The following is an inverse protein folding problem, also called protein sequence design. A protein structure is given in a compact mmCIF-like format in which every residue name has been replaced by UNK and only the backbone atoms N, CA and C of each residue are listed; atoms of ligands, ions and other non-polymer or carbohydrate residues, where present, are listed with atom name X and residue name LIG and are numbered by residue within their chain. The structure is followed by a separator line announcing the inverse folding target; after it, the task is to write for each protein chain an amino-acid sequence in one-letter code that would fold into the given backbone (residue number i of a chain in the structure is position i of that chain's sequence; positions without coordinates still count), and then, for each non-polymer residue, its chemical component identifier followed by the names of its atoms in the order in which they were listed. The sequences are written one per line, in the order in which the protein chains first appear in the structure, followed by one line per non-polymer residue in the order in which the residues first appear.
data_IF_730795065806
#
_entry.id   IF_730795065806
#
_cell.length_a   1.000
_cell.length_b   1.000
_cell.length_c   1.000
_cell.angle_alpha   90.00
_cell.angle_beta   90.00
_cell.angle_gamma   90.00
#
_symmetry.space_group_name_H-M   'P 1'
#
loop_
_entity.id
_entity.type
_entity.pdbx_description
1 polymer ?
#
# COMPACT_ATOMS: atom_id res chain seq x y z
N UNK A 1 4.39 7.01 10.42
CA UNK A 1 5.78 6.62 10.86
C UNK A 1 6.55 7.45 11.26
N UNK A 2 6.85 7.75 12.67
CA UNK A 2 8.11 8.35 12.53
C UNK A 2 9.17 7.31 13.33
N UNK A 3 10.07 7.79 13.25
CA UNK A 3 11.55 6.90 14.42
C UNK A 3 12.85 8.05 14.57
N UNK A 4 13.10 8.09 15.33
CA UNK A 4 13.71 8.73 16.08
C UNK A 4 15.36 8.02 16.49
N UNK A 5 16.44 7.77 16.58
CA UNK A 5 17.65 6.81 17.17
C UNK A 5 18.28 8.23 17.19
N UNK A 6 18.77 7.83 18.80
CA UNK A 6 20.46 9.09 18.97
C UNK A 6 21.23 7.74 19.71
N UNK A 7 22.47 8.43 20.11
CA UNK A 7 23.34 7.60 20.51
C UNK A 7 24.63 7.17 19.83
N UNK A 8 25.85 6.75 20.48
CA UNK A 8 26.92 6.41 19.52
C UNK A 8 27.02 5.82 18.21
N UNK A 9 25.98 5.14 18.37
CA UNK A 9 25.88 4.18 16.64
C UNK A 9 24.67 4.20 16.76
N UNK A 10 23.79 5.32 15.98
CA UNK A 10 22.26 5.58 16.21
C UNK A 10 21.62 5.22 14.71
N UNK A 11 20.41 4.27 15.16
CA UNK A 11 19.23 3.66 14.23
C UNK A 11 17.86 4.33 14.07
N UNK A 12 17.34 4.49 13.09
CA UNK A 12 15.93 4.83 13.18
C UNK A 12 14.98 4.26 12.19
N UNK A 13 14.51 3.39 12.01
CA UNK A 13 13.52 2.57 10.70
C UNK A 13 12.04 3.24 11.37
N UNK A 14 11.43 3.94 10.16
CA UNK A 14 10.16 4.18 10.13
C UNK A 14 9.30 3.73 8.98
N UNK A 15 8.72 2.94 8.55
CA UNK A 15 7.71 2.04 7.79
C UNK A 15 5.96 2.34 7.95
N UNK A 16 5.93 2.87 6.77
CA UNK A 16 4.32 2.43 6.61
C UNK A 16 3.99 1.44 5.53
N UNK A 17 3.68 0.28 5.61
CA UNK A 17 3.71 -0.55 4.74
C UNK A 17 2.57 -0.58 3.79
N UNK A 18 1.25 -0.22 4.00
CA UNK A 18 0.44 0.08 3.17
C UNK A 18 -0.66 1.44 3.67
N UNK A 19 -0.26 2.51 3.29
CA UNK A 19 -1.47 3.36 3.51
C UNK A 19 -3.08 3.35 3.81
N UNK A 20 -3.21 2.93 2.50
CA UNK A 20 -4.89 2.48 2.23
C UNK A 20 -4.51 0.82 1.70
N UNK A 21 -5.74 -0.34 2.10
CA UNK A 21 -5.39 -0.97 1.41
C UNK A 21 -6.93 -1.84 1.22
N UNK A 22 -7.37 -2.02 0.26
CA UNK A 22 -8.63 -2.72 0.00
C UNK A 22 -8.73 -3.93 -0.99
N UNK A 23 -8.94 -4.71 -0.50
CA UNK A 23 -9.46 -6.10 -1.13
C UNK A 23 -10.75 -6.70 -1.46
N UNK A 24 -11.52 -7.05 -2.53
CA UNK A 24 -12.56 -7.82 -2.52
C UNK A 24 -12.14 -8.63 -3.19
N UNK A 25 -13.23 -9.83 -2.95
CA UNK A 25 -13.22 -11.57 -3.62
C UNK A 25 -14.47 -11.40 -4.00
N UNK A 26 -14.79 -11.46 -5.32
CA UNK A 26 -15.91 -11.49 -5.81
C UNK A 26 -16.11 -13.51 -6.21
N UNK A 27 -17.26 -13.98 -5.65
CA UNK A 27 -17.37 -15.53 -6.05
C UNK A 27 -18.72 -14.78 -7.49
N UNK A 28 -18.53 -15.48 -8.36
CA UNK A 28 -19.15 -15.97 -9.47
C UNK A 28 -20.60 -16.96 -8.64
N UNK A 29 -21.87 -16.45 -8.91
CA UNK A 29 -23.18 -17.14 -8.90
C UNK A 29 -23.17 -17.83 -10.41
N UNK A 30 -23.59 -18.87 -10.35
CA UNK A 30 -23.89 -19.55 -11.93
C UNK A 30 -26.17 -19.63 -11.93
N UNK A 31 -26.05 -18.82 -12.45
CA UNK A 31 -27.75 -19.12 -12.90
C UNK A 31 -27.73 -20.26 -14.47
N UNK A 32 -28.33 -20.91 -14.37
CA UNK A 32 -28.78 -22.27 -14.86
C UNK A 32 -30.15 -21.93 -15.76
N UNK A 33 -29.91 -21.26 -16.91
CA UNK A 33 -31.35 -21.34 -17.73
C UNK A 33 -31.43 -22.29 -18.53
N UNK A 34 -32.56 -22.92 -18.68
CA UNK A 34 -33.15 -24.23 -19.31
C UNK A 34 -33.82 -23.25 -20.42
N UNK A 35 -33.47 -23.17 -21.74
CA UNK A 35 -34.27 -22.72 -22.95
C UNK A 35 -35.25 -23.85 -23.49
N UNK A 36 -36.16 -23.94 -24.27
CA UNK A 36 -37.46 -24.69 -24.49
C UNK A 36 -36.46 -26.22 -26.02
N UNK A 37 -35.33 -25.66 -26.15
CA UNK A 37 -34.76 -26.47 -26.78
C UNK A 37 -33.71 -27.80 -26.23
N UNK A 38 -33.66 -27.87 -24.82
CA UNK A 38 -32.67 -28.63 -23.79
C UNK A 38 -31.37 -27.98 -23.55
N UNK A 39 -31.11 -26.38 -24.39
CA UNK A 39 -29.98 -25.62 -24.46
C UNK A 39 -29.62 -25.41 -22.82
N UNK A 40 -28.44 -25.73 -22.05
CA UNK A 40 -28.39 -24.79 -21.07
C UNK A 40 -27.30 -23.62 -21.35
N UNK A 41 -28.27 -22.77 -20.96
CA UNK A 41 -27.00 -21.46 -20.66
C UNK A 41 -26.78 -20.95 -19.52
N UNK A 42 -25.55 -21.12 -19.03
CA UNK A 42 -24.95 -20.55 -18.00
C UNK A 42 -24.17 -19.66 -17.69
N UNK A 43 -24.68 -18.66 -16.97
CA UNK A 43 -24.48 -17.24 -16.70
C UNK A 43 -23.78 -16.94 -15.79
N UNK A 44 -22.29 -16.30 -15.25
CA UNK A 44 -21.49 -16.24 -14.48
C UNK A 44 -22.33 -14.60 -14.26
N UNK A 45 -22.23 -14.57 -12.78
CA UNK A 45 -22.59 -13.36 -12.15
C UNK A 45 -21.62 -13.41 -10.83
N UNK A 46 -20.85 -12.22 -10.77
CA UNK A 46 -20.27 -11.61 -9.58
C UNK A 46 -18.61 -11.75 -9.75
N UNK A 47 -18.14 -10.35 -9.62
CA UNK A 47 -16.65 -9.85 -9.86
C UNK A 47 -16.82 -9.19 -8.45
N UNK A 48 -15.13 -9.40 -7.95
CA UNK A 48 -14.93 -8.26 -6.68
C UNK A 48 -15.06 -7.09 -7.53
N UNK A 49 -15.32 -5.91 -6.61
CA UNK A 49 -14.81 -4.87 -6.71
C UNK A 49 -14.62 -3.75 -6.03
N UNK A 50 -13.35 -3.56 -6.11
CA UNK A 50 -12.57 -2.58 -4.65
C UNK A 50 -12.64 -0.84 -5.83
N UNK A 51 -13.89 0.33 -4.85
CA UNK A 51 -12.98 1.43 -4.89
C UNK A 51 -13.00 2.37 -4.30
N UNK A 52 -11.82 3.14 -4.67
CA UNK A 52 -12.12 4.50 -3.31
C UNK A 52 -12.12 5.63 -4.38
N UNK A 53 -12.64 6.70 -3.65
CA UNK A 53 -12.98 8.34 -4.00
C UNK A 53 -12.54 8.88 -2.72
N UNK A 54 -11.61 9.69 -3.26
CA UNK A 54 -10.78 10.95 -2.71
C UNK A 54 -11.22 12.35 -3.42
N UNK A 55 -11.85 12.58 -2.28
CA UNK A 55 -11.91 14.39 -2.03
C UNK A 55 -11.19 15.59 -1.59
N UNK A 56 -10.53 14.80 -0.83
CA UNK A 56 -10.06 15.18 0.46
C UNK A 56 -8.30 15.21 0.29
N UNK A 57 -7.50 15.15 1.02
CA UNK A 57 -5.97 14.52 1.32
C UNK A 57 -5.98 13.63 1.99
N UNK A 58 -5.14 12.32 1.20
CA UNK A 58 -4.47 11.60 1.71
C UNK A 58 -3.43 11.67 2.04
N UNK A 59 -2.55 11.87 3.54
CA UNK A 59 -0.94 11.81 3.40
C UNK A 59 -0.69 10.54 4.50
N UNK A 60 0.42 9.74 3.38
CA UNK A 60 1.11 8.92 3.86
C UNK A 60 2.48 9.21 4.01
N UNK A 61 2.91 9.04 5.04
CA UNK A 61 4.61 9.56 5.57
C UNK A 61 5.12 8.44 6.65
N UNK A 62 6.34 8.26 5.94
CA UNK A 62 7.26 7.80 7.19
C UNK A 62 8.48 8.82 7.20
N UNK A 63 8.57 9.28 8.28
CA UNK A 63 9.89 9.71 8.80
C UNK A 63 11.13 9.19 9.76
N UNK A 64 12.12 8.93 9.29
CA UNK A 64 13.14 8.45 10.06
C UNK A 64 14.25 9.44 10.49
N UNK A 65 14.98 9.59 11.49
CA UNK A 65 15.87 10.61 11.84
C UNK A 65 16.85 9.74 12.83
N UNK A 66 18.10 9.72 12.34
CA UNK A 66 19.00 8.89 13.06
C UNK A 66 20.34 9.84 13.49
N UNK A 67 20.82 10.21 14.56
CA UNK A 67 21.56 11.04 14.95
C UNK A 67 22.62 10.29 15.77
N UNK A 68 23.74 10.18 15.56
CA UNK A 68 24.92 9.39 16.03
C UNK A 68 26.01 9.83 16.19
N UNK A 69 26.95 9.85 17.33
CA UNK A 69 28.09 10.29 17.60
C UNK A 69 29.01 9.77 16.58
N UNK A 70 29.45 8.30 15.97
CA UNK A 70 29.87 7.59 15.30
C UNK A 70 29.74 7.12 13.81
N UNK A 71 28.67 6.57 14.41
CA UNK A 71 27.57 6.20 13.03
C UNK A 71 25.98 6.60 13.48
N UNK A 72 25.38 6.72 12.68
CA UNK A 72 23.85 6.78 11.90
C UNK A 72 23.47 6.08 10.64
N UNK A 73 22.31 5.43 10.98
CA UNK A 73 21.47 5.14 10.06
C UNK A 73 20.13 5.30 10.11
N UNK A 74 19.51 5.75 9.06
CA UNK A 74 18.25 5.62 9.30
C UNK A 74 17.44 5.14 7.79
N UNK A 75 16.15 4.75 7.72
CA UNK A 75 15.63 4.29 7.01
C UNK A 75 14.21 4.56 7.00
N UNK A 76 13.52 5.03 5.78
CA UNK A 76 11.84 5.56 5.87
C UNK A 76 11.27 4.52 4.41
N UNK A 77 10.22 4.33 4.80
CA UNK A 77 9.10 3.38 4.03
C UNK A 77 7.65 4.25 3.80
N UNK A 78 7.40 4.38 2.90
CA UNK A 78 5.96 4.70 2.61
C UNK A 78 5.19 4.12 1.98
N UNK A 79 4.12 3.35 2.02
CA UNK A 79 3.56 2.90 0.77
C UNK A 79 2.09 3.36 0.61
N UNK A 80 1.61 4.21 -0.24
CA UNK A 80 0.12 4.55 -0.70
C UNK A 80 -0.92 3.74 -0.09
N UNK A 81 -1.50 3.68 -1.74
CA UNK A 81 -3.05 2.96 -1.94
C UNK A 81 -2.10 1.81 -2.63
N UNK A 82 -2.95 0.38 -2.08
CA UNK A 82 -3.20 -0.72 -2.66
C UNK A 82 -4.34 -1.27 -2.78
N UNK A 83 -4.57 -1.61 -3.80
CA UNK A 83 -5.97 -2.47 -4.30
C UNK A 83 -6.19 -3.70 -4.88
N UNK A 84 -6.55 -4.24 -4.54
CA UNK A 84 -6.87 -6.11 -5.23
C UNK A 84 -7.85 -6.38 -5.32
N UNK A 85 -8.85 -6.78 -6.52
CA UNK A 85 -10.17 -7.17 -6.82
C UNK A 85 -9.76 -8.19 -7.54
N UNK A 86 -10.55 -9.27 -7.61
CA UNK A 86 -10.84 -11.04 -7.78
C UNK A 86 -12.32 -11.83 -8.22
N UNK A 87 -11.97 -12.04 -8.70
CA UNK A 87 -13.51 -12.88 -9.21
C UNK A 87 -12.72 -13.73 -9.13
N UNK A 88 -13.66 -15.03 -8.58
CA UNK A 88 -13.53 -16.75 -8.94
C UNK A 88 -14.82 -17.78 -9.11
N UNK A 89 -14.65 -18.49 -9.16
CA UNK A 89 -15.61 -19.71 -9.65
C UNK A 89 -15.53 -20.13 -11.14
N UNK A 90 -16.54 -21.07 -11.36
CA UNK A 90 -16.66 -21.86 -12.80
C UNK A 90 -17.39 -20.31 -13.60
N UNK A 91 -16.96 -19.73 -14.44
CA UNK A 91 -17.73 -18.34 -15.36
C UNK A 91 -17.72 -17.15 -14.33
N UNK A 92 -16.53 -16.83 -13.76
CA UNK A 92 -16.18 -15.87 -13.49
C UNK A 92 -16.33 -14.54 -13.85
N UNK A 93 -16.97 -13.49 -13.26
CA UNK A 93 -17.04 -12.33 -14.25
C UNK A 93 -15.89 -11.70 -13.83
N UNK A 94 -15.35 -10.20 -14.06
CA UNK A 94 -14.09 -9.68 -13.98
C UNK A 94 -14.40 -9.21 -12.48
N UNK A 95 -12.79 -8.69 -11.71
CA UNK A 95 -12.47 -7.86 -10.28
C UNK A 95 -12.30 -6.70 -10.99
N UNK A 96 -12.61 -5.63 -10.68
CA UNK A 96 -12.42 -4.45 -10.65
C UNK A 96 -11.40 -3.61 -9.11
N UNK A 97 -10.67 -2.66 -10.03
CA UNK A 97 -10.44 -1.85 -8.96
C UNK A 97 -10.24 -0.45 -9.43
N UNK A 98 -10.44 0.51 -8.68
CA UNK A 98 -10.33 2.00 -9.39
C UNK A 98 -10.42 2.84 -8.11
N UNK A 99 -9.55 3.96 -8.29
CA UNK A 99 -9.35 5.58 -7.87
C UNK A 99 -9.74 6.41 -8.75
N UNK A 100 -10.22 6.95 -8.07
CA UNK A 100 -11.30 8.61 -8.39
C UNK A 100 -10.78 9.35 -7.62
N UNK A 101 -9.94 9.92 -7.92
CA UNK A 101 -9.30 11.34 -6.98
C UNK A 101 -9.15 12.67 -7.37
N UNK A 102 -9.96 13.21 -6.99
CA UNK A 102 -10.54 14.58 -6.99
C UNK A 102 -9.57 15.82 -6.06
N UNK A 103 -8.66 15.54 -5.13
CA UNK A 103 -8.05 15.61 -4.00
C UNK A 103 -6.80 15.54 -4.45
N UNK A 104 -5.88 15.64 -3.18
CA UNK A 104 -4.68 14.88 -3.01
C UNK A 104 -4.25 13.32 -2.34
N UNK A 105 -3.42 13.17 -2.91
CA UNK A 105 -3.01 12.09 -2.59
C UNK A 105 -0.77 12.14 -2.43
N UNK A 106 -0.43 12.04 -1.02
CA UNK A 106 1.20 12.75 -0.67
C UNK A 106 1.46 11.13 -0.35
N UNK A 107 2.57 10.89 -0.76
CA UNK A 107 3.22 9.82 -0.05
C UNK A 107 4.21 10.30 -0.04
N UNK A 108 5.49 9.93 1.11
CA UNK A 108 6.33 10.54 1.60
C UNK A 108 7.53 9.54 2.26
N UNK A 109 8.44 9.65 1.69
CA UNK A 109 9.53 8.69 3.01
C UNK A 109 10.97 9.28 2.77
N UNK A 110 11.20 10.02 4.34
CA UNK A 110 12.59 11.22 4.55
C UNK A 110 13.22 10.39 5.40
N UNK A 111 14.42 10.09 5.07
CA UNK A 111 15.53 9.39 6.14
C UNK A 111 16.82 10.71 6.16
N UNK A 112 16.88 10.90 7.14
CA UNK A 112 17.82 11.89 7.77
C UNK A 112 19.02 10.77 8.45
N UNK A 113 20.41 10.42 8.03
CA UNK A 113 20.97 10.14 8.79
C UNK A 113 22.26 11.40 9.47
N UNK A 114 22.73 11.51 10.51
CA UNK A 114 23.93 12.65 11.11
C UNK A 114 24.79 12.01 11.90
N UNK A 115 26.20 11.95 11.16
CA UNK A 115 27.18 11.85 12.20
C UNK A 115 28.18 12.34 12.16
N UNK A 116 28.61 13.40 13.02
CA UNK A 116 29.80 14.36 12.86
C UNK A 116 30.92 13.27 12.53
N UNK A 117 31.73 13.67 11.30
CA UNK A 117 32.93 13.57 10.69
C UNK A 117 34.11 13.20 12.02
N UNK A 118 34.45 11.71 11.98
CA UNK A 118 35.79 11.56 13.34
C UNK A 118 36.37 13.15 13.10
N UNK A 119 37.05 13.57 14.15
CA UNK A 119 38.40 14.72 13.62
C UNK A 119 39.17 13.54 13.74
N UNK A 120 39.96 14.01 13.10
CA UNK A 120 41.48 12.87 12.91
C UNK A 120 42.45 13.39 13.79
N UNK A 121 42.84 12.86 14.99
CA UNK A 121 44.05 12.80 15.47
C UNK A 121 45.01 13.16 15.30
N UNK A 122 45.57 13.72 14.49
CA UNK A 122 46.76 14.05 14.44
C UNK A 122 48.16 14.01 15.93
N UNK A 123 48.39 12.70 15.88
CA UNK A 123 49.69 12.31 17.23
C UNK A 123 51.16 12.97 16.46
#
# INVERSE_FOLDING_TARGET
ATANGSGTGAFASALVGTGIAQIANGQAGTTVTTTANGATNTVATGGGNVSLVNTGTINVAASANANGTNLATALANANGIVQSAFATGTGAGAGFASVSNAGAINVSAVANAFAPAAVPVSF
#
